data_IF_303843963511
#
_entry.id   IF_303843963511
#
_cell.length_a   1.000
_cell.length_b   1.000
_cell.length_c   1.000
_cell.angle_alpha   90.00
_cell.angle_beta   90.00
_cell.angle_gamma   90.00
#
_symmetry.space_group_name_H-M   'P 1'
#
loop_
_entity.id
_entity.type
_entity.pdbx_description
1 polymer ?
#
# COMPACT_ATOMS: atom_id res chain seq x y z
N UNK A 1 -15.29 -32.65 -31.55
CA UNK A 1 -14.87 -32.72 -30.08
C UNK A 1 -14.71 -30.87 -29.39
N UNK A 2 -15.61 -31.38 -28.52
CA UNK A 2 -15.92 -30.20 -27.82
C UNK A 2 -14.52 -29.33 -26.74
N UNK A 3 -13.96 -28.71 -26.84
CA UNK A 3 -12.91 -28.51 -26.02
C UNK A 3 -13.34 -27.71 -24.73
N UNK A 4 -13.65 -28.33 -23.61
CA UNK A 4 -14.19 -27.32 -22.17
C UNK A 4 -12.58 -26.83 -22.03
N UNK A 5 -12.95 -25.25 -22.14
CA UNK A 5 -11.93 -24.77 -21.66
C UNK A 5 -12.22 -24.93 -19.88
N UNK A 6 -11.00 -25.95 -19.17
CA UNK A 6 -10.84 -25.87 -17.56
C UNK A 6 -10.49 -24.71 -16.97
N UNK A 7 -11.21 -23.39 -16.70
CA UNK A 7 -10.71 -22.82 -15.96
C UNK A 7 -10.24 -23.05 -15.04
N UNK A 8 -8.37 -23.02 -14.56
CA UNK A 8 -8.00 -23.44 -13.79
C UNK A 8 -8.15 -22.22 -12.45
N UNK A 9 -8.90 -22.80 -11.73
CA UNK A 9 -9.25 -22.35 -10.26
C UNK A 9 -8.34 -22.67 -10.18
N UNK A 10 -7.62 -21.25 -9.15
CA UNK A 10 -6.56 -21.12 -8.28
C UNK A 10 -6.94 -22.00 -7.44
N UNK A 11 -6.67 -22.94 -7.23
CA UNK A 11 -7.01 -23.76 -5.97
C UNK A 11 -6.10 -23.41 -4.48
N UNK A 12 -6.92 -22.61 -3.60
CA UNK A 12 -6.65 -21.76 -2.27
C UNK A 12 -5.50 -22.99 -1.53
N UNK A 13 -3.96 -22.15 -1.73
CA UNK A 13 -3.32 -22.64 -1.07
C UNK A 13 -3.73 -23.04 0.85
N UNK A 14 -3.53 -23.99 1.16
CA UNK A 14 -4.33 -24.67 2.53
C UNK A 14 -4.14 -23.69 3.66
N UNK A 15 -5.54 -22.95 3.86
CA UNK A 15 -5.00 -21.98 4.95
C UNK A 15 -4.23 -22.73 6.13
N UNK A 16 -2.84 -22.91 6.53
CA UNK A 16 -2.40 -23.31 7.69
C UNK A 16 -2.98 -22.53 8.89
N UNK A 17 -2.97 -23.66 10.17
CA UNK A 17 -3.62 -23.08 11.45
C UNK A 17 -3.09 -22.51 12.41
N UNK A 18 -1.58 -21.87 11.50
CA UNK A 18 -0.68 -21.06 12.54
C UNK A 18 -1.75 -19.39 12.83
N UNK A 19 -2.11 -19.01 13.62
CA UNK A 19 -2.40 -17.88 14.33
C UNK A 19 -1.16 -16.73 13.88
N UNK A 20 -0.18 -17.33 13.20
CA UNK A 20 0.69 -15.71 12.50
C UNK A 20 -0.30 -15.78 11.21
N UNK A 21 -0.70 -16.00 10.20
CA UNK A 21 -1.52 -15.61 9.24
C UNK A 21 -2.85 -15.01 10.27
N UNK A 22 -3.41 -15.33 10.87
CA UNK A 22 -4.34 -14.48 11.39
C UNK A 22 -4.01 -13.05 12.16
N UNK A 23 -2.44 -12.64 11.66
CA UNK A 23 -2.48 -11.22 12.50
C UNK A 23 -2.27 -10.73 10.76
N UNK A 24 -1.93 -11.12 9.68
CA UNK A 24 -1.82 -10.60 8.37
C UNK A 24 -3.40 -10.74 8.21
N UNK A 25 -4.25 -11.14 9.08
CA UNK A 25 -5.16 -11.07 8.49
C UNK A 25 -5.92 -10.00 8.38
N UNK A 26 -5.67 -8.88 9.45
CA UNK A 26 -6.28 -7.64 9.71
C UNK A 26 -5.13 -6.90 10.22
N UNK A 27 -4.20 -6.45 10.11
CA UNK A 27 -3.15 -5.56 9.49
C UNK A 27 -3.20 -5.17 8.10
N UNK A 28 -4.40 -4.15 8.21
CA UNK A 28 -4.40 -3.72 6.29
C UNK A 28 -3.24 -2.63 6.14
N UNK A 29 -2.69 -2.89 5.10
CA UNK A 29 -2.05 -1.97 4.60
C UNK A 29 -2.66 -0.97 4.23
N UNK A 30 -3.16 0.10 5.37
CA UNK A 30 -3.84 0.72 4.65
C UNK A 30 -3.38 2.26 5.56
N UNK A 31 -2.20 1.88 6.08
CA UNK A 31 -1.28 3.73 6.47
C UNK A 31 -0.05 3.13 5.74
N UNK A 32 0.43 4.07 5.45
CA UNK A 32 1.71 5.11 4.32
C UNK A 32 2.50 4.39 4.92
N UNK A 33 2.84 3.79 6.20
CA UNK A 33 3.91 3.20 7.15
C UNK A 33 3.46 2.89 7.69
N UNK A 34 2.95 1.50 7.53
CA UNK A 34 2.92 0.33 8.36
C UNK A 34 3.61 -0.95 7.93
N UNK A 35 4.87 -0.96 7.28
CA UNK A 35 5.87 -1.95 7.07
C UNK A 35 6.13 -2.44 8.16
N UNK A 36 5.33 -3.57 8.68
CA UNK A 36 5.59 -4.18 10.02
C UNK A 36 7.13 -4.78 10.03
N UNK A 37 7.87 -4.63 10.88
CA UNK A 37 8.86 -5.61 10.98
C UNK A 37 8.17 -6.73 11.45
N UNK A 38 9.12 -7.86 11.22
CA UNK A 38 9.42 -8.85 11.61
C UNK A 38 9.25 -9.26 12.97
N UNK A 39 9.59 -8.94 13.72
CA UNK A 39 9.45 -8.95 14.59
C UNK A 39 8.16 -8.67 15.95
N UNK A 40 7.64 -7.85 15.18
CA UNK A 40 6.13 -7.83 15.98
C UNK A 40 5.02 -9.49 16.40
N UNK A 41 5.37 -9.85 14.58
CA UNK A 41 5.02 -11.45 14.83
C UNK A 41 5.30 -12.58 16.09
N UNK A 42 7.30 -12.31 16.00
CA UNK A 42 7.78 -13.42 16.77
C UNK A 42 7.15 -13.09 18.57
N UNK A 43 7.45 -11.72 19.28
CA UNK A 43 6.74 -11.30 20.12
C UNK A 43 5.24 -11.32 20.58
N UNK A 44 4.13 -11.22 20.02
CA UNK A 44 2.73 -11.47 19.65
C UNK A 44 2.78 -13.36 19.85
N UNK A 45 3.23 -13.92 19.49
CA UNK A 45 3.39 -15.95 19.46
C UNK A 45 4.48 -15.98 21.16
N UNK A 46 5.26 -15.20 21.05
CA UNK A 46 5.70 -15.90 22.75
C UNK A 46 5.20 -15.17 23.94
N UNK A 47 4.35 -13.90 23.64
CA UNK A 47 3.66 -13.72 25.21
C UNK A 47 2.06 -14.45 25.07
N UNK A 48 1.58 -15.48 24.31
CA UNK A 48 0.53 -15.62 24.18
C UNK A 48 0.92 -17.12 25.47
N UNK A 49 1.87 -17.74 25.63
CA UNK A 49 2.11 -18.80 26.07
C UNK A 49 2.29 -18.98 27.83
N UNK A 50 2.32 -17.53 28.46
CA UNK A 50 2.75 -16.99 29.70
C UNK A 50 1.32 -16.20 30.02
N UNK A 51 0.80 -17.09 30.51
CA UNK A 51 -0.33 -16.88 31.57
C UNK A 51 -0.56 -15.49 32.40
N UNK A 52 0.42 -14.60 32.26
CA UNK A 52 0.07 -13.50 33.25
C UNK A 52 -0.24 -12.26 32.32
N UNK A 53 -1.33 -12.40 32.27
CA UNK A 53 -2.48 -10.70 32.09
C UNK A 53 -1.88 -9.93 32.59
N UNK A 54 -0.56 -9.40 32.52
CA UNK A 54 0.09 -7.85 32.31
C UNK A 54 -0.26 -7.36 30.59
N UNK A 55 -1.50 -6.46 31.04
CA UNK A 55 -1.37 -5.40 29.74
C UNK A 55 -0.35 -5.44 28.95
N UNK A 56 0.65 -5.80 28.56
CA UNK A 56 2.02 -5.47 27.67
C UNK A 56 1.40 -4.50 26.75
N UNK A 57 1.10 -3.16 26.50
CA UNK A 57 0.36 -2.56 25.48
C UNK A 57 2.05 -2.59 24.77
N UNK A 58 1.86 -3.07 23.49
CA UNK A 58 3.22 -2.93 22.76
C UNK A 58 3.06 -1.80 21.81
N UNK A 59 4.13 -0.67 22.01
CA UNK A 59 4.48 0.30 20.75
C UNK A 59 4.69 -0.18 19.59
N UNK A 60 4.74 0.22 18.65
CA UNK A 60 4.89 -0.02 17.31
C UNK A 60 5.37 1.35 16.79
N UNK A 61 7.03 2.17 16.87
CA UNK A 61 6.94 3.63 16.81
C UNK A 61 7.30 3.28 14.99
N UNK A 62 7.30 4.21 14.47
CA UNK A 62 7.66 4.57 13.36
C UNK A 62 8.25 5.86 13.24
N UNK A 63 9.69 5.98 12.43
CA UNK A 63 10.63 7.34 12.08
C UNK A 63 10.54 7.44 10.75
N UNK A 64 9.86 8.22 10.02
CA UNK A 64 9.20 8.88 8.51
C UNK A 64 10.38 9.30 8.18
N UNK A 65 11.13 9.94 8.87
CA UNK A 65 13.09 10.47 8.82
C UNK A 65 14.04 9.42 8.40
N UNK A 66 14.24 8.58 9.14
CA UNK A 66 15.02 7.64 9.34
C UNK A 66 14.07 6.35 8.18
N UNK A 67 13.52 6.03 8.31
CA UNK A 67 12.37 5.21 7.42
C UNK A 67 12.92 3.56 8.16
N UNK A 68 13.13 4.04 9.68
CA UNK A 68 12.93 2.97 10.73
C UNK A 68 11.89 2.68 11.49
N UNK A 69 11.57 1.28 11.74
CA UNK A 69 10.18 0.59 12.49
C UNK A 69 10.82 0.19 13.80
N UNK A 70 10.25 0.09 15.15
CA UNK A 70 10.89 -0.04 16.55
C UNK A 70 9.58 -0.57 17.21
N UNK A 71 9.59 -1.66 17.60
CA UNK A 71 8.39 -2.09 18.74
C UNK A 71 9.31 -1.65 20.16
N UNK A 72 8.50 -0.92 20.94
CA UNK A 72 8.67 -0.45 22.07
C UNK A 72 8.22 -1.49 23.30
N UNK A 73 8.54 -2.04 24.07
CA UNK A 73 7.92 -2.33 25.20
C UNK A 73 8.12 -1.80 26.26
N UNK A 74 6.65 -1.68 27.06
CA UNK A 74 6.57 -0.92 28.04
C UNK A 74 6.79 -1.91 29.29
N UNK A 75 7.26 -1.59 30.10
CA UNK A 75 7.50 -2.13 31.52
C UNK A 75 6.42 -2.17 32.83
N UNK A 76 6.57 -0.14 33.06
CA UNK A 76 5.82 0.06 34.40
C UNK A 76 4.24 -0.14 33.64
N UNK A 77 3.37 -0.39 34.77
CA UNK A 77 2.17 -0.49 34.60
C UNK A 77 1.43 0.52 35.15
N UNK A 78 1.94 2.37 35.81
CA UNK A 78 1.23 3.10 36.28
C UNK A 78 1.04 3.96 34.83
N UNK A 79 1.21 3.79 33.91
CA UNK A 79 0.90 5.32 32.99
C UNK A 79 -0.34 4.45 31.94
N UNK A 80 -0.59 3.29 31.47
CA UNK A 80 -1.07 2.95 30.56
C UNK A 80 -2.81 3.69 29.60
N UNK A 81 -2.85 4.34 30.98
CA UNK A 81 -4.47 4.77 30.63
C UNK A 81 -4.30 5.95 30.00
N UNK A 82 -3.30 6.93 29.45
CA UNK A 82 -3.11 7.95 28.94
C UNK A 82 -3.33 7.88 27.90
N UNK A 83 -3.64 6.77 26.60
CA UNK A 83 -4.12 6.67 25.56
C UNK A 83 -5.55 6.13 25.36
N UNK A 84 -5.94 6.08 26.22
CA UNK A 84 -7.29 5.76 26.41
C UNK A 84 -8.34 6.89 25.89
N UNK A 85 -9.47 6.96 25.35
CA UNK A 85 -9.96 8.02 24.77
C UNK A 85 -9.60 9.23 23.83
N UNK A 86 -8.52 8.83 23.60
CA UNK A 86 -7.40 9.72 22.43
C UNK A 86 -8.29 8.76 21.23
N UNK A 87 -8.09 9.51 20.08
CA UNK A 87 -8.48 8.64 18.41
C UNK A 87 -7.51 8.77 17.46
N UNK A 88 -7.53 7.88 16.83
CA UNK A 88 -6.69 7.79 16.05
C UNK A 88 -6.87 8.87 14.69
N UNK A 89 -5.04 9.25 14.88
CA UNK A 89 -4.85 10.50 14.01
C UNK A 89 -4.73 11.85 15.16
N UNK A 90 -4.47 11.55 16.39
CA UNK A 90 -4.46 12.60 17.67
C UNK A 90 -2.92 12.80 17.60
N UNK A 91 -2.17 13.72 18.22
CA UNK A 91 -1.30 14.08 18.53
C UNK A 91 -0.81 13.84 20.22
N UNK A 92 0.48 12.99 20.24
CA UNK A 92 0.76 12.74 21.92
C UNK A 92 2.22 13.19 21.94
N UNK A 93 2.30 13.55 23.06
CA UNK A 93 3.72 13.88 23.81
C UNK A 93 4.27 12.62 24.31
N UNK A 94 5.51 12.36 23.99
CA UNK A 94 6.38 11.08 23.91
C UNK A 94 6.61 11.00 25.72
N UNK A 95 6.58 12.50 26.54
CA UNK A 95 6.64 12.39 28.09
C UNK A 95 5.64 11.73 28.40
N UNK A 96 4.62 11.69 28.16
CA UNK A 96 3.43 10.63 28.50
C UNK A 96 3.46 8.64 28.75
N UNK A 97 4.60 7.94 27.67
CA UNK A 97 4.77 7.42 26.77
C UNK A 97 6.15 6.56 27.81
N UNK A 98 7.10 7.64 27.97
CA UNK A 98 8.28 7.53 28.41
C UNK A 98 9.04 8.67 29.24
N UNK A 99 9.57 9.35 30.34
CA UNK A 99 10.18 10.51 30.00
C UNK A 99 11.30 9.99 29.22
N UNK A 100 12.34 9.60 28.98
CA UNK A 100 13.26 9.62 27.83
C UNK A 100 12.62 10.25 26.82
N UNK A 101 11.37 10.07 26.22
CA UNK A 101 10.83 10.78 24.74
C UNK A 101 10.37 11.71 25.62
N UNK A 102 10.98 12.58 25.77
CA UNK A 102 10.86 14.38 26.16
C UNK A 102 10.56 15.09 25.11
N UNK A 103 9.86 16.20 24.72
CA UNK A 103 9.90 17.09 23.13
C UNK A 103 9.43 15.98 22.17
N UNK A 104 9.34 14.46 21.79
CA UNK A 104 8.95 14.28 21.12
C UNK A 104 7.31 14.24 20.93
N UNK A 105 6.88 14.04 19.89
CA UNK A 105 5.85 14.36 19.62
C UNK A 105 5.28 13.39 18.35
N UNK A 106 4.30 11.83 19.17
CA UNK A 106 3.91 10.96 17.99
C UNK A 106 2.56 11.16 17.82
N UNK A 107 2.05 10.64 16.74
CA UNK A 107 1.03 10.35 16.35
C UNK A 107 0.41 9.15 16.47
N UNK A 108 -0.89 9.10 16.72
CA UNK A 108 -1.69 7.68 16.77
C UNK A 108 -1.93 7.36 15.39
N UNK A 109 -1.36 6.54 14.70
CA UNK A 109 -1.18 6.39 13.16
C UNK A 109 -2.55 5.00 13.24
N UNK A 110 -2.48 3.76 13.99
CA UNK A 110 -3.49 2.58 14.43
C UNK A 110 -3.61 1.80 15.78
N UNK A 111 -4.36 1.19 16.06
CA UNK A 111 -4.33 0.50 17.14
C UNK A 111 -4.75 -1.07 16.90
N UNK A 112 -4.75 -2.06 17.49
CA UNK A 112 -4.74 -3.58 17.56
C UNK A 112 -5.28 -4.13 18.61
N UNK A 113 -6.63 -4.42 18.25
CA UNK A 113 -7.27 -5.58 19.76
C UNK A 113 -6.61 -6.71 19.85
N UNK A 114 -6.74 -7.19 20.65
CA UNK A 114 -6.05 -8.80 21.24
C UNK A 114 -6.31 -9.16 20.69
N UNK A 115 -7.34 -9.56 20.26
CA UNK A 115 -8.27 -10.50 18.90
C UNK A 115 -7.78 -10.36 17.37
N UNK A 116 -6.62 -9.55 17.48
CA UNK A 116 -6.05 -9.30 15.86
C UNK A 116 -6.88 -7.90 15.71
N UNK A 117 -8.09 -7.45 15.71
CA UNK A 117 -8.83 -6.28 15.12
C UNK A 117 -8.77 -5.18 15.11
N UNK A 118 -8.48 -4.80 13.83
CA UNK A 118 -7.85 -3.47 13.68
C UNK A 118 -9.14 -2.27 14.35
N UNK A 119 -8.79 -1.15 14.47
CA UNK A 119 -9.59 0.53 14.45
C UNK A 119 -9.66 0.81 13.60
N UNK A 120 -10.42 1.34 13.12
CA UNK A 120 -10.76 2.17 11.94
C UNK A 120 -10.79 3.97 12.34
N UNK A 121 -10.21 4.56 12.13
CA UNK A 121 -10.22 6.09 12.18
C UNK A 121 -11.36 6.98 11.72
N UNK A 122 -11.89 6.18 10.70
CA UNK A 122 -13.29 6.80 10.28
C UNK A 122 -15.07 6.35 11.51
N UNK A 123 -14.77 5.94 12.11
CA UNK A 123 -15.33 5.09 12.80
C UNK A 123 -15.75 5.73 14.58
N UNK A 124 -16.26 7.38 14.65
CA UNK A 124 -16.33 7.46 16.13
C UNK A 124 -16.84 7.04 16.65
N UNK A 125 -16.58 5.73 17.52
CA UNK A 125 -17.28 5.04 18.74
C UNK A 125 -16.41 4.64 19.32
N UNK A 126 -16.59 4.00 20.43
CA UNK A 126 -15.78 3.23 21.29
C UNK A 126 -16.08 1.99 21.19
N UNK A 127 -15.57 0.83 21.14
CA UNK A 127 -15.49 -0.85 20.87
C UNK A 127 -16.00 -1.28 19.47
N UNK A 128 -16.59 -2.35 19.37
CA UNK A 128 -16.42 -2.79 18.08
C UNK A 128 -17.57 -2.74 17.77
N UNK A 129 -17.52 -2.76 15.90
CA UNK A 129 -18.95 -2.68 15.30
C UNK A 129 -18.73 -3.14 14.32
N UNK A 130 -20.03 -3.87 13.62
CA UNK A 130 -19.98 -5.02 11.80
C UNK A 130 -20.21 -4.19 10.97
N UNK A 131 -19.27 -3.75 10.02
CA UNK A 131 -18.98 -2.97 8.55
C UNK A 131 -19.23 -3.88 7.65
N UNK A 132 -20.23 -3.69 6.84
CA UNK A 132 -20.25 -3.92 5.34
C UNK A 132 -18.78 -3.42 4.61
N UNK A 133 -17.66 -3.96 4.28
CA UNK A 133 -16.68 -3.83 3.50
C UNK A 133 -16.76 -4.19 2.27
N UNK A 134 -15.57 -3.42 1.54
CA UNK A 134 -15.35 -3.63 0.37
C UNK A 134 -13.52 -3.92 0.25
N UNK A 135 -13.22 -4.80 -0.75
CA UNK A 135 -12.00 -5.11 -1.26
C UNK A 135 -11.24 -4.52 -1.50
N UNK A 136 -10.10 -4.63 -0.56
CA UNK A 136 -9.18 -3.25 -0.32
C UNK A 136 -9.45 -1.68 0.39
N UNK A 137 -10.17 -2.05 1.30
CA UNK A 137 -10.77 -0.74 1.76
C UNK A 137 -10.05 -1.24 3.23
N UNK A 138 -9.66 -0.34 4.25
CA UNK A 138 -9.72 -0.56 5.74
C UNK A 138 -10.08 -1.90 6.61
N UNK A 139 -9.64 -2.64 6.89
CA UNK A 139 -10.00 -3.68 7.67
C UNK A 139 -10.45 -4.93 6.69
N UNK A 140 -10.12 -4.94 5.65
CA UNK A 140 -10.33 -6.11 4.25
C UNK A 140 -9.31 -5.81 2.82
N UNK A 141 -8.54 -7.15 2.90
CA UNK A 141 -7.43 -6.55 1.96
C UNK A 141 -8.03 -7.49 0.48
N UNK A 142 -7.80 -6.75 -0.68
CA UNK A 142 -8.48 -6.73 -1.76
C UNK A 142 -8.34 -8.66 -2.44
N UNK A 143 -6.90 -9.30 -1.60
CA UNK A 143 -6.92 -10.20 -2.51
C UNK A 143 -7.29 -11.93 -1.29
N UNK A 144 -8.38 -11.24 -0.49
CA UNK A 144 -8.89 -12.08 0.30
C UNK A 144 -10.66 -11.48 -0.65
N UNK A 145 -10.85 -11.06 -1.50
CA UNK A 145 -12.09 -11.19 -2.13
C UNK A 145 -12.48 -12.55 -2.97
N UNK A 146 -13.18 -13.56 -2.61
CA UNK A 146 -13.54 -14.40 -3.77
C UNK A 146 -13.64 -14.28 -5.12
N UNK A 147 -14.41 -12.79 -5.09
CA UNK A 147 -14.81 -12.84 -6.52
C UNK A 147 -14.76 -11.06 -6.18
N UNK A 148 -14.54 -10.54 -7.45
CA UNK A 148 -14.92 -8.92 -7.68
C UNK A 148 -16.21 -8.27 -7.36
N UNK A 149 -16.28 -7.55 -6.60
CA UNK A 149 -17.71 -6.49 -6.11
C UNK A 149 -18.42 -7.41 -5.75
N UNK A 150 -17.55 -8.23 -4.77
CA UNK A 150 -18.33 -9.31 -3.46
C UNK A 150 -18.01 -8.04 -2.36
N UNK A 151 -18.98 -7.45 -0.89
CA UNK A 151 -18.91 -7.02 0.01
C UNK A 151 -18.88 -8.26 1.11
N UNK A 152 -18.17 -7.80 2.48
CA UNK A 152 -18.12 -8.97 3.79
C UNK A 152 -18.83 -7.74 4.90
N UNK A 153 -19.35 -8.46 5.44
CA UNK A 153 -19.70 -7.99 7.08
C UNK A 153 -18.45 -8.05 7.62
N UNK A 154 -17.34 -7.04 8.26
CA UNK A 154 -16.04 -7.25 9.09
C UNK A 154 -16.72 -6.86 10.06
N UNK A 155 -16.17 -7.36 11.47
CA UNK A 155 -15.81 -6.65 12.58
C UNK A 155 -14.59 -5.58 12.78
N UNK A 156 -14.33 -4.45 13.40
CA UNK A 156 -13.59 -3.85 13.12
C UNK A 156 -13.60 -3.05 14.57
N UNK A 157 -12.82 -2.28 15.29
CA UNK A 157 -12.80 -1.23 16.18
C UNK A 157 -12.82 0.11 16.07
N UNK A 158 -13.87 0.90 16.63
CA UNK A 158 -14.12 2.27 16.10
C UNK A 158 -12.56 3.10 16.26
N UNK A 159 -12.53 4.31 16.50
CA UNK A 159 -11.22 5.24 15.74
C UNK A 159 -10.88 5.66 17.88
N UNK A 160 -11.42 5.57 18.50
CA UNK A 160 -10.91 6.38 19.95
C UNK A 160 -10.51 4.49 20.60
N UNK A 161 -9.25 4.71 21.20
CA UNK A 161 -8.69 3.83 21.95
C UNK A 161 -9.52 3.05 23.06
N UNK A 162 -9.37 2.22 23.33
CA UNK A 162 -9.86 1.29 24.45
C UNK A 162 -9.02 0.86 24.98
N UNK A 163 -9.72 0.07 26.47
CA UNK A 163 -8.86 -0.87 26.86
C UNK A 163 -8.33 -2.23 26.77
N UNK A 164 -9.13 -2.25 25.47
CA UNK A 164 -8.91 -3.60 24.83
C UNK A 164 -7.88 -3.52 23.79
N UNK A 165 -7.12 -2.20 23.62
CA UNK A 165 -6.01 -1.96 22.57
C UNK A 165 -5.04 -2.67 23.19
N UNK A 166 -4.34 -3.87 22.60
CA UNK A 166 -3.03 -4.61 23.04
C UNK A 166 -2.00 -4.17 22.18
N UNK A 167 -1.72 -3.39 21.12
CA UNK A 167 -1.10 -2.93 20.60
C UNK A 167 -1.33 -1.67 19.49
N UNK A 168 -0.48 -0.58 20.08
CA UNK A 168 -0.74 1.24 19.56
C UNK A 168 0.76 1.24 18.58
N UNK A 169 0.41 1.95 16.74
CA UNK A 169 0.91 2.25 15.97
C UNK A 169 1.20 3.97 16.28
N UNK A 170 2.76 4.01 16.63
CA UNK A 170 2.70 5.10 16.52
C UNK A 170 3.54 5.88 15.57
N UNK A 171 3.41 7.16 14.95
CA UNK A 171 4.67 7.92 13.77
C UNK A 171 4.83 9.24 14.57
N UNK A 172 6.39 8.91 14.63
CA UNK A 172 7.28 10.47 15.06
C UNK A 172 6.86 11.31 14.06
N UNK A 173 6.48 12.31 14.50
CA UNK A 173 6.08 13.74 13.95
C UNK A 173 7.55 14.89 14.11
N UNK A 174 7.51 14.86 15.39
CA UNK A 174 8.69 15.93 15.76
C UNK A 174 9.81 14.85 16.57
N UNK A 175 10.96 14.83 16.22
CA UNK A 175 11.95 14.41 16.96
C UNK A 175 12.17 15.15 17.93
N UNK A 176 12.41 14.48 19.20
CA UNK A 176 12.67 15.00 20.78
C UNK A 176 14.20 15.45 20.73
N UNK A 177 15.02 15.14 21.98
CA UNK A 177 16.47 15.61 22.35
C UNK A 177 17.21 14.56 22.55
N UNK A 178 16.73 13.64 22.81
CA UNK A 178 17.57 12.22 23.16
C UNK A 178 17.14 11.38 21.64
N UNK A 179 18.17 10.81 21.38
CA UNK A 179 17.57 9.84 20.14
C UNK A 179 17.21 8.03 21.21
N UNK A 180 16.55 7.45 20.50
CA UNK A 180 15.90 6.44 20.51
C UNK A 180 17.11 5.39 19.42
N UNK A 181 17.44 4.48 20.57
CA UNK A 181 18.30 3.41 19.91
C UNK A 181 18.03 2.51 19.17
N UNK A 182 18.46 2.86 17.67
CA UNK A 182 17.86 1.55 16.61
C UNK A 182 16.72 2.31 15.82
N UNK A 183 16.13 3.49 16.26
CA UNK A 183 15.05 4.18 15.56
C UNK A 183 15.00 5.46 14.86
N UNK A 184 15.92 6.20 15.84
CA UNK A 184 16.68 7.32 15.27
C UNK A 184 17.75 7.81 14.89
N UNK A 185 19.13 6.61 15.62
CA UNK A 185 20.48 6.70 15.67
C UNK A 185 20.80 6.40 13.57
N UNK A 186 19.98 5.30 13.63
CA UNK A 186 20.66 4.85 11.74
C UNK A 186 19.34 4.99 11.04
N UNK A 187 19.62 5.49 9.47
CA UNK A 187 18.90 5.43 8.70
C UNK A 187 19.29 4.25 7.70
N UNK A 188 17.91 4.02 7.36
CA UNK A 188 17.49 2.79 6.39
C UNK A 188 17.38 3.65 5.09
N UNK A 189 18.73 3.04 4.19
CA UNK A 189 18.42 3.68 3.16
C UNK A 189 17.06 3.24 2.12
N UNK A 190 16.56 4.00 0.98
CA UNK A 190 15.48 3.42 0.39
C UNK A 190 15.90 2.48 -0.76
N UNK A 191 14.92 1.05 -0.76
CA UNK A 191 16.25 0.16 -1.44
C UNK A 191 16.05 0.22 -3.06
N UNK A 192 15.05 0.97 -3.21
CA UNK A 192 14.61 1.25 -4.65
C UNK A 192 14.66 2.92 -5.55
N UNK A 193 15.55 2.98 -6.39
CA UNK A 193 15.10 4.35 -7.67
C UNK A 193 14.17 4.43 -8.33
N UNK A 194 13.79 5.11 -8.42
CA UNK A 194 12.47 5.90 -9.67
C UNK A 194 12.60 4.66 -10.63
N UNK A 195 11.59 4.09 -11.20
CA UNK A 195 11.09 3.73 -12.34
C UNK A 195 10.90 4.29 -13.61
N UNK A 196 10.23 5.34 -13.01
CA UNK A 196 9.40 6.40 -14.34
C UNK A 196 10.43 7.39 -14.62
N UNK A 197 10.32 7.97 -16.29
CA UNK A 197 11.24 8.60 -16.91
C UNK A 197 11.39 9.98 -16.03
N UNK A 198 9.52 10.43 -15.79
CA UNK A 198 9.77 11.31 -15.23
C UNK A 198 9.43 12.13 -13.82
N UNK A 199 9.98 10.54 -13.12
CA UNK A 199 10.55 10.77 -11.47
C UNK A 199 12.16 10.55 -11.51
N UNK A 200 12.55 9.79 -12.71
CA UNK A 200 13.98 10.23 -12.32
C UNK A 200 14.70 11.54 -12.79
N UNK A 201 13.89 12.24 -13.99
CA UNK A 201 13.88 13.42 -14.24
C UNK A 201 14.02 14.21 -12.68
N UNK A 202 12.87 14.61 -12.21
CA UNK A 202 12.37 15.23 -10.68
C UNK A 202 13.48 15.27 -10.25
N UNK A 203 14.53 13.78 -9.81
CA UNK A 203 14.91 13.42 -8.83
C UNK A 203 16.21 14.03 -8.63
N UNK A 204 16.51 14.12 -10.00
CA UNK A 204 17.99 14.74 -10.61
C UNK A 204 17.96 16.01 -11.10
N UNK A 205 17.09 16.32 -10.76
CA UNK A 205 16.81 18.01 -11.87
C UNK A 205 17.01 18.03 -13.12
N UNK A 206 17.16 17.15 -13.84
CA UNK A 206 17.29 17.34 -15.42
C UNK A 206 16.34 17.89 -16.10
N UNK A 207 16.45 18.24 -17.32
CA UNK A 207 15.87 18.37 -18.21
C UNK A 207 15.46 18.06 -19.26
N UNK A 208 14.15 18.43 -19.65
CA UNK A 208 13.46 17.41 -20.72
C UNK A 208 14.73 16.51 -22.06
N UNK A 209 15.28 17.58 -22.77
CA UNK A 209 16.30 17.50 -23.10
C UNK A 209 17.47 15.94 -22.99
N UNK A 210 17.48 15.80 -21.53
CA UNK A 210 18.87 14.69 -20.69
C UNK A 210 18.20 13.68 -21.24
N UNK A 211 18.82 12.23 -21.67
CA UNK A 211 18.46 11.52 -21.81
C UNK A 211 18.87 10.73 -20.40
N UNK A 212 17.47 9.92 -19.57
CA UNK A 212 17.29 9.23 -18.57
C UNK A 212 17.93 8.09 -18.53
N UNK A 213 18.78 7.47 -19.65
CA UNK A 213 19.22 5.94 -19.23
C UNK A 213 20.23 6.39 -18.45
N UNK A 214 20.95 7.37 -18.80
CA UNK A 214 22.35 7.18 -18.32
C UNK A 214 21.91 7.48 -16.47
N UNK A 215 21.11 7.98 -16.04
CA UNK A 215 20.99 8.52 -14.23
C UNK A 215 20.01 7.51 -14.23
N UNK A 216 19.73 6.43 -14.29
CA UNK A 216 19.10 5.26 -13.44
C UNK A 216 19.95 4.86 -12.82
N UNK A 217 19.49 4.97 -11.31
CA UNK A 217 20.42 4.11 -10.30
C UNK A 217 20.46 2.49 -9.99
N UNK A 218 21.46 1.75 -10.24
CA UNK A 218 21.59 0.97 -10.47
C UNK A 218 22.48 0.12 -8.94
N UNK A 219 21.76 -1.45 -8.42
CA UNK A 219 22.54 -2.07 -7.72
C UNK A 219 23.39 -2.90 -8.12
N UNK A 220 24.58 -3.00 -7.47
CA UNK A 220 25.45 -4.09 -7.95
C UNK A 220 25.26 -5.49 -7.24
N UNK A 221 24.79 -6.58 -7.31
CA UNK A 221 24.19 -7.86 -7.38
C UNK A 221 25.34 -8.86 -7.75
N UNK A 222 25.92 -9.74 -6.77
CA UNK A 222 26.18 -10.65 -7.11
C UNK A 222 25.82 -12.12 -7.36
N UNK A 223 25.83 -12.72 -8.52
CA UNK A 223 25.76 -13.81 -9.35
C UNK A 223 26.46 -15.02 -9.52
N UNK A 224 26.45 -16.09 -8.27
CA UNK A 224 27.97 -16.43 -8.57
C UNK A 224 29.39 -15.58 -8.02
N UNK A 225 30.24 -15.47 -8.64
CA UNK A 225 31.61 -15.13 -8.61
C UNK A 225 31.70 -13.98 -9.34
N UNK A 226 30.63 -13.45 -10.17
CA UNK A 226 30.93 -12.55 -10.40
C UNK A 226 29.53 -11.30 -9.89
N UNK A 227 30.19 -9.70 -10.11
CA UNK A 227 29.53 -8.64 -9.62
C UNK A 227 28.69 -8.28 -10.51
N UNK A 228 27.56 -7.94 -11.29
CA UNK A 228 26.31 -7.49 -11.92
C UNK A 228 25.81 -6.13 -11.68
N UNK A 229 25.84 -5.39 -12.12
CA UNK A 229 25.16 -4.06 -12.05
C UNK A 229 23.58 -4.37 -12.16
N UNK A 230 22.71 -4.46 -11.52
CA UNK A 230 21.25 -4.14 -12.03
C UNK A 230 20.62 -3.50 -12.03
N UNK A 231 19.83 -2.62 -12.94
CA UNK A 231 18.89 -1.70 -12.74
C UNK A 231 16.88 -1.84 -12.96
N UNK A 232 16.39 -0.61 -13.13
CA UNK A 232 15.25 -0.90 -13.19
C UNK A 232 14.60 -0.81 -14.40
N UNK A 233 13.98 -1.48 -15.15
CA UNK A 233 13.47 -0.81 -16.43
C UNK A 233 12.56 0.40 -16.66
N UNK A 234 13.27 1.27 -17.35
CA UNK A 234 12.69 2.59 -17.11
C UNK A 234 11.13 2.24 -17.81
N UNK A 235 10.32 2.78 -17.02
CA UNK A 235 8.51 2.98 -17.94
C UNK A 235 8.42 4.33 -18.32
N UNK A 236 7.65 4.46 -19.18
CA UNK A 236 7.08 5.83 -20.17
C UNK A 236 8.40 6.36 -20.67
N UNK A 237 9.90 5.74 -21.00
CA UNK A 237 10.07 6.67 -22.09
C UNK A 237 9.41 6.77 -23.25
N UNK A 238 10.22 7.50 -24.16
CA UNK A 238 10.33 8.39 -25.41
C UNK A 238 11.13 7.69 -26.19
N UNK A 239 10.46 6.47 -27.31
CA UNK A 239 11.65 5.72 -27.87
C UNK A 239 11.54 6.02 -29.82
N UNK A 240 12.27 5.63 -30.32
CA UNK A 240 11.85 5.67 -31.70
C UNK A 240 10.83 4.61 -32.05
N UNK A 241 10.90 3.76 -31.24
CA UNK A 241 9.92 2.84 -31.89
C UNK A 241 8.50 2.74 -31.38
N UNK A 242 8.39 3.87 -30.27
CA UNK A 242 7.02 4.15 -29.71
C UNK A 242 6.33 5.35 -30.54
N UNK A 243 7.52 5.87 -31.25
CA UNK A 243 7.21 7.29 -31.96
C UNK A 243 6.77 6.14 -33.11
N UNK A 244 7.37 5.65 -33.94
CA UNK A 244 6.87 4.77 -34.92
C UNK A 244 5.18 4.20 -34.64
N UNK A 245 5.33 3.81 -33.97
CA UNK A 245 3.99 2.80 -33.56
C UNK A 245 2.85 3.87 -33.12
N UNK A 246 3.38 4.81 -33.13
CA UNK A 246 2.66 6.13 -32.99
C UNK A 246 1.94 6.61 -34.54
N UNK A 247 2.87 6.70 -35.13
CA UNK A 247 2.68 7.46 -36.80
C UNK A 247 2.14 6.24 -37.43
N UNK A 248 2.27 5.03 -37.15
CA UNK A 248 1.59 3.78 -38.17
C UNK A 248 0.00 4.08 -37.68
N UNK A 249 -0.06 4.13 -36.35
CA UNK A 249 -1.66 4.32 -35.92
C UNK A 249 -1.51 5.60 -36.52
N UNK A 250 -1.32 6.55 -36.46
CA UNK A 250 -2.45 7.50 -37.28
C UNK A 250 -2.43 7.57 -38.94
N UNK A 251 -1.66 6.97 -39.30
CA UNK A 251 -1.70 6.20 -41.11
C UNK A 251 -2.53 5.75 -40.91
N UNK A 252 -2.88 4.86 -40.57
CA UNK A 252 -3.70 3.47 -40.22
C UNK A 252 -4.94 4.23 -40.58
N UNK A 253 -5.53 5.23 -39.22
CA UNK A 253 -6.53 5.98 -39.13
C UNK A 253 -6.97 6.65 -40.46
N UNK A 254 -5.93 7.49 -40.79
CA UNK A 254 -5.74 8.13 -42.10
C UNK A 254 -6.62 7.36 -43.48
N UNK A 255 -5.74 6.29 -43.29
CA UNK A 255 -5.99 5.57 -44.87
C UNK A 255 -7.42 4.75 -44.67
N UNK A 256 -8.05 4.20 -43.39
CA UNK A 256 -9.71 3.86 -43.06
C UNK A 256 -10.52 4.98 -43.30
N UNK A 257 -10.07 6.17 -42.95
CA UNK A 257 -10.92 7.85 -43.13
C UNK A 257 -10.98 7.84 -44.58
N UNK A 258 -10.20 7.65 -45.06
CA UNK A 258 -10.33 8.20 -46.95
C UNK A 258 -10.61 7.11 -47.64
N UNK A 259 -10.39 5.69 -46.92
CA UNK A 259 -11.29 4.41 -48.06
C UNK A 259 -12.50 4.44 -47.53
N UNK A 260 -13.30 5.11 -46.34
CA UNK A 260 -14.75 4.77 -45.81
C UNK A 260 -15.24 6.23 -46.65
N UNK A 261 -14.40 7.00 -46.76
CA UNK A 261 -14.84 8.11 -47.67
C UNK A 261 -15.05 7.97 -49.34
N UNK A 262 -14.00 7.19 -49.97
CA UNK A 262 -14.11 6.68 -51.64
C UNK A 262 -15.17 5.53 -51.49
N UNK A 263 -15.28 4.98 -50.49
CA UNK A 263 -16.51 3.55 -50.49
C UNK A 263 -17.63 4.06 -50.34
N UNK A 264 -17.91 5.44 -49.26
CA UNK A 264 -19.06 6.30 -49.62
C UNK A 264 -19.59 7.04 -50.77
N UNK A 265 -18.45 7.69 -51.25
CA UNK A 265 -18.75 8.32 -53.01
C UNK A 265 -19.41 7.73 -53.67
N UNK A 266 -18.11 6.37 -54.06
CA UNK A 266 -18.71 4.95 -55.05
C UNK A 266 -20.25 4.44 -54.31
N UNK A 267 -20.62 4.24 -53.37
CA UNK A 267 -21.80 4.02 -53.00
C UNK A 267 -23.15 4.64 -53.62
N UNK A 268 -22.92 5.94 -53.30
CA UNK A 268 -23.80 6.95 -53.66
C UNK A 268 -23.64 7.44 -55.48
N UNK A 269 -22.75 7.08 -55.71
CA UNK A 269 -22.74 6.97 -57.32
C UNK A 269 -23.19 5.42 -57.67
N UNK A 270 -22.99 4.52 -56.98
CA UNK A 270 -23.72 3.77 -58.11
C UNK A 270 -25.14 3.42 -57.38
N UNK A 271 -25.90 4.06 -56.28
CA UNK A 271 -27.36 4.21 -55.82
C UNK A 271 -27.82 5.25 -55.49
N UNK A 272 -28.29 5.77 -57.20
CA UNK A 272 -28.65 7.71 -56.78
C UNK A 272 -29.97 7.33 -56.10
N UNK A 273 -30.26 7.76 -55.09
CA UNK A 273 -31.39 8.00 -54.55
C UNK A 273 -32.83 7.98 -55.58
N UNK A 274 -33.46 7.12 -55.61
CA UNK A 274 -34.77 6.97 -56.34
C UNK A 274 -35.79 7.88 -55.74
N UNK A 275 -35.48 9.25 -54.85
CA UNK A 275 -36.10 9.60 -54.63
C UNK A 275 -36.99 11.23 -55.96
N UNK A 276 -36.83 11.06 -56.39
CA UNK A 276 -37.49 11.91 -57.76
C UNK A 276 -38.55 11.22 -58.40
N UNK A 277 -38.68 9.61 -58.38
CA UNK A 277 -39.93 9.04 -59.00
C UNK A 277 -41.03 9.18 -58.02
N UNK A 278 -41.53 10.46 -57.37
CA UNK A 278 -42.91 10.09 -56.51
C UNK A 278 -43.63 10.82 -57.75
N UNK A 279 -44.60 10.02 -58.47
CA UNK A 279 -46.20 10.09 -58.83
C UNK A 279 -46.42 11.33 -59.84
N UNK A 280 -46.83 11.20 -61.27
CA UNK A 280 -47.67 11.64 -62.03
C UNK A 280 -48.40 10.53 -62.40
#
# INVERSE_FOLDING_TARGET
>A
MLFKVAGRYRTRAPTSKHNAKKIDEWCGSGYEYMGQDPDLYRCLSEDLDKGSLILLHHYQVSCPFTGRTQLLRMSHVGNQNYLFGRKIGDLIDGSLISPMYKNYIFKISGACDRNGRPYHPGIYKIGRVRVLKEPGTFGYQAWRAPRSGCRRRKIVKGCVLDAGAAAVSLIVVKKGDQEIPGLTDQVRPKTLGPKRASKIRKLFNLSKLDDVRKYVIKRNVKIGQSVTPKGVKIQRLVTPERIRRKQQRIRESMKKAIKRQRDREMYEKRFPSTSSSTHK
#
